data_IF_053075077973
#
_entry.id   IF_053075077973
#
_cell.length_a   1.000
_cell.length_b   1.000
_cell.length_c   1.000
_cell.angle_alpha   90.00
_cell.angle_beta   90.00
_cell.angle_gamma   90.00
#
_symmetry.space_group_name_H-M   'P 1'
#
loop_
_entity.id
_entity.type
_entity.pdbx_description
1 polymer ?
#
# COMPACT_ATOMS: atom_id res chain seq x y z
N UNK A 1 12.59 -27.21 -9.01
CA UNK A 1 12.23 -25.73 -9.03
C UNK A 1 11.80 -25.33 -7.47
N UNK A 2 12.49 -24.35 -7.05
CA UNK A 2 11.91 -23.94 -5.89
C UNK A 2 10.66 -23.46 -6.00
N UNK A 3 9.70 -23.15 -5.16
CA UNK A 3 8.30 -22.81 -5.14
C UNK A 3 8.02 -21.12 -4.33
N UNK A 4 7.36 -20.73 -5.47
CA UNK A 4 7.64 -19.07 -5.11
C UNK A 4 6.65 -18.71 -4.18
N UNK A 5 7.08 -17.34 -3.79
CA UNK A 5 6.91 -16.45 -1.97
C UNK A 5 5.61 -16.56 -1.72
N UNK A 6 4.73 -16.25 -3.16
CA UNK A 6 3.21 -16.47 -3.33
C UNK A 6 2.48 -17.66 -2.94
N UNK A 7 3.17 -18.68 -3.17
CA UNK A 7 2.44 -20.05 -3.17
C UNK A 7 1.90 -20.24 -1.83
N UNK A 8 0.61 -20.78 -1.98
CA UNK A 8 0.00 -21.31 -1.35
C UNK A 8 0.63 -21.99 0.16
N UNK A 9 1.09 -23.31 -0.47
CA UNK A 9 2.06 -24.02 0.56
C UNK A 9 3.30 -23.44 1.43
N UNK A 10 3.59 -21.94 0.70
CA UNK A 10 4.71 -21.75 1.84
C UNK A 10 3.64 -20.95 2.38
N UNK A 11 2.57 -19.90 2.18
CA UNK A 11 1.88 -19.13 2.89
C UNK A 11 1.49 -19.94 3.90
N UNK A 12 0.57 -21.51 3.56
CA UNK A 12 0.11 -22.28 4.94
C UNK A 12 1.01 -22.33 6.14
N UNK A 13 2.35 -22.91 5.46
CA UNK A 13 3.54 -23.07 6.90
C UNK A 13 3.99 -21.77 7.37
N UNK A 14 4.08 -20.77 6.52
CA UNK A 14 4.56 -19.39 7.85
C UNK A 14 3.22 -19.10 8.49
N UNK A 15 2.31 -19.03 8.48
CA UNK A 15 0.65 -19.12 9.34
C UNK A 15 1.30 -19.99 10.61
N UNK A 16 1.46 -21.51 9.95
CA UNK A 16 1.71 -22.25 11.04
C UNK A 16 2.65 -22.02 12.02
N UNK A 17 4.13 -21.51 11.49
CA UNK A 17 4.90 -20.87 12.27
C UNK A 17 4.81 -20.00 13.08
N UNK A 18 3.76 -18.91 12.90
CA UNK A 18 3.13 -17.65 13.73
C UNK A 18 2.36 -17.84 14.43
N UNK A 19 1.63 -18.98 14.29
CA UNK A 19 0.93 -19.40 15.37
C UNK A 19 1.47 -20.23 16.58
N UNK A 20 2.86 -20.99 16.34
CA UNK A 20 3.90 -21.04 17.22
C UNK A 20 4.52 -20.55 18.06
N UNK A 21 5.31 -19.85 17.12
CA UNK A 21 6.54 -18.70 17.48
C UNK A 21 5.96 -17.27 18.21
N UNK A 22 4.66 -16.17 17.12
CA UNK A 22 3.85 -15.25 18.01
C UNK A 22 3.88 -15.14 19.13
N UNK A 23 3.01 -16.23 19.77
CA UNK A 23 3.07 -16.16 21.63
C UNK A 23 4.36 -16.07 22.44
N UNK A 24 5.41 -16.65 21.84
CA UNK A 24 6.55 -16.97 22.43
C UNK A 24 7.31 -15.51 22.55
N UNK A 25 7.78 -15.02 21.14
CA UNK A 25 8.15 -13.88 21.18
C UNK A 25 7.43 -12.62 21.55
N UNK A 26 6.00 -12.35 21.61
CA UNK A 26 5.33 -11.84 22.29
C UNK A 26 5.32 -11.59 23.63
N UNK A 27 5.07 -12.59 24.22
CA UNK A 27 5.60 -13.07 25.90
C UNK A 27 6.87 -12.17 26.29
N UNK A 28 7.95 -12.41 25.86
CA UNK A 28 9.23 -12.02 25.95
C UNK A 28 9.43 -10.57 25.54
N UNK A 29 9.03 -10.12 24.42
CA UNK A 29 9.14 -9.10 24.34
C UNK A 29 8.50 -7.64 25.48
N UNK A 30 7.39 -8.21 25.73
CA UNK A 30 6.42 -7.86 26.93
C UNK A 30 6.78 -7.49 28.01
N UNK A 31 7.85 -8.73 28.35
CA UNK A 31 8.66 -8.72 29.80
C UNK A 31 9.71 -7.70 29.90
N UNK A 32 10.15 -7.83 28.48
CA UNK A 32 11.81 -6.67 28.27
C UNK A 32 11.49 -5.40 28.83
N UNK A 33 10.03 -4.57 27.76
CA UNK A 33 9.64 -3.69 27.92
C UNK A 33 8.74 -3.33 28.75
N UNK A 34 8.56 -4.17 29.79
CA UNK A 34 7.59 -4.02 31.36
C UNK A 34 6.32 -3.46 30.96
N UNK A 35 5.61 -3.48 29.84
CA UNK A 35 4.28 -3.05 29.59
C UNK A 35 3.71 -4.19 29.37
N UNK A 36 2.35 -4.05 30.72
CA UNK A 36 1.49 -4.66 30.67
C UNK A 36 0.37 -4.04 30.08
N UNK A 37 0.90 -3.29 28.94
CA UNK A 37 -0.74 -2.50 28.32
C UNK A 37 -0.92 -3.31 27.05
N UNK A 38 -2.18 -3.18 26.67
CA UNK A 38 -2.97 -3.94 25.89
C UNK A 38 -2.23 -3.62 24.64
N UNK A 39 -2.17 -4.53 23.54
CA UNK A 39 -1.80 -4.19 21.92
C UNK A 39 -2.91 -2.98 21.36
N UNK A 40 -4.04 -2.92 22.32
CA UNK A 40 -5.33 -1.51 21.27
C UNK A 40 -4.49 -1.16 22.95
N UNK A 41 -3.95 0.46 22.26
CA UNK A 41 -4.03 1.30 23.23
C UNK A 41 -5.45 2.36 23.50
N UNK A 42 -6.64 1.13 24.03
CA UNK A 42 -8.36 1.78 24.13
C UNK A 42 -8.10 3.12 25.02
N UNK A 43 -7.44 3.13 26.12
CA UNK A 43 -7.12 4.33 27.04
C UNK A 43 -6.28 5.50 26.29
N UNK A 44 -5.70 5.22 25.50
CA UNK A 44 -5.17 6.70 23.83
C UNK A 44 -6.44 6.85 23.40
N UNK A 45 -7.36 5.48 22.90
CA UNK A 45 -8.41 6.09 21.80
C UNK A 45 -9.84 7.06 22.40
N UNK A 46 -9.67 7.22 23.40
CA UNK A 46 -10.77 8.50 24.22
C UNK A 46 -9.44 9.66 24.20
N UNK A 47 -8.45 9.66 24.29
CA UNK A 47 -7.54 10.82 24.74
C UNK A 47 -7.44 11.65 22.91
N UNK A 48 -7.20 11.10 21.87
CA UNK A 48 -6.90 11.57 20.29
C UNK A 48 -8.13 12.21 20.00
N UNK A 49 -8.23 13.30 20.12
CA UNK A 49 -9.07 14.17 18.86
C UNK A 49 -8.97 14.00 17.59
N UNK A 50 -9.61 13.34 16.95
CA UNK A 50 -9.99 13.00 15.58
C UNK A 50 -10.36 14.34 15.15
N UNK A 51 -9.31 14.89 14.42
CA UNK A 51 -9.86 15.63 13.70
C UNK A 51 -10.16 15.23 12.09
N UNK A 52 -11.46 15.39 11.82
CA UNK A 52 -11.85 14.56 10.39
C UNK A 52 -11.35 15.77 9.48
N UNK A 53 -10.80 14.81 8.42
CA UNK A 53 -9.92 15.18 7.81
C UNK A 53 -11.20 15.70 6.49
N UNK A 54 -10.99 16.96 5.71
CA UNK A 54 -11.79 17.51 4.95
C UNK A 54 -11.26 17.08 3.99
N UNK A 55 -12.60 16.51 3.58
CA UNK A 55 -12.73 16.09 2.08
C UNK A 55 -11.95 16.32 1.10
N UNK A 56 -10.69 15.82 0.56
CA UNK A 56 -10.19 16.67 -0.88
C UNK A 56 -10.99 16.43 -1.45
N UNK A 57 -11.65 16.87 -2.60
CA UNK A 57 -12.16 16.13 -3.92
C UNK A 57 -11.14 16.32 -4.92
N UNK A 58 -11.51 14.93 -5.34
CA UNK A 58 -10.69 14.17 -6.44
C UNK A 58 -10.45 14.86 -7.55
N UNK A 59 -9.85 16.12 -8.23
CA UNK A 59 -10.05 16.52 -9.15
C UNK A 59 -9.93 15.68 -10.83
N UNK A 60 -11.06 15.49 -11.05
CA UNK A 60 -10.74 14.71 -12.31
C UNK A 60 -10.42 15.58 -13.50
N UNK A 61 -9.46 15.07 -14.02
CA UNK A 61 -8.92 15.87 -15.48
C UNK A 61 -7.74 17.52 -15.72
N UNK A 62 -6.74 17.00 -16.06
CA UNK A 62 -6.32 17.49 -16.33
C UNK A 62 -6.04 17.29 -17.64
N UNK A 63 -6.35 17.27 -18.71
CA UNK A 63 -5.68 16.96 -19.97
C UNK A 63 -5.33 18.35 -20.42
N UNK A 64 -4.38 18.82 -19.39
CA UNK A 64 -3.25 19.61 -20.50
C UNK A 64 -3.30 19.57 -21.66
N UNK A 65 -2.55 20.31 -22.98
CA UNK A 65 -2.50 20.04 -24.00
C UNK A 65 -0.44 19.92 -23.65
N UNK A 66 0.22 18.76 -23.63
CA UNK A 66 1.59 19.07 -23.39
C UNK A 66 2.20 18.69 -24.22
N UNK A 67 3.43 19.60 -24.52
CA UNK A 67 3.92 19.79 -25.87
C UNK A 67 5.41 18.87 -25.71
N UNK A 68 5.44 17.77 -25.78
CA UNK A 68 6.61 16.73 -25.76
C UNK A 68 7.40 16.56 -26.98
N UNK A 69 8.75 16.60 -26.60
CA UNK A 69 9.62 16.76 -27.38
C UNK A 69 9.74 15.30 -27.90
N UNK A 70 9.37 15.10 -29.73
CA UNK A 70 9.21 14.01 -30.66
C UNK A 70 10.31 13.18 -30.19
N UNK A 71 11.74 13.29 -29.75
CA UNK A 71 12.91 12.45 -29.84
C UNK A 71 12.40 11.63 -28.26
N UNK A 72 12.65 12.17 -27.13
CA UNK A 72 12.51 11.30 -26.02
C UNK A 72 10.74 11.05 -25.46
N UNK A 73 10.14 11.91 -25.72
CA UNK A 73 8.62 12.03 -25.50
C UNK A 73 8.35 12.65 -23.90
N UNK A 74 9.52 13.27 -23.69
CA UNK A 74 9.30 13.19 -22.08
C UNK A 74 8.86 15.20 -22.11
N UNK A 75 8.02 14.83 -21.06
CA UNK A 75 7.69 16.47 -20.83
C UNK A 75 8.36 17.17 -20.06
N UNK A 76 8.30 18.81 -20.27
CA UNK A 76 9.01 19.35 -19.89
C UNK A 76 9.18 19.42 -18.12
N UNK A 77 8.33 18.92 -17.67
CA UNK A 77 8.59 18.35 -15.87
C UNK A 77 9.53 17.25 -16.33
N UNK A 78 9.89 16.72 -17.08
CA UNK A 78 11.05 15.38 -17.07
C UNK A 78 9.75 14.25 -16.67
N UNK A 79 8.46 14.43 -17.14
CA UNK A 79 7.54 12.94 -16.79
C UNK A 79 7.78 12.12 -18.41
N UNK A 80 7.57 10.71 -17.81
CA UNK A 80 7.45 9.83 -19.39
C UNK A 80 5.96 9.89 -19.89
N UNK A 81 5.42 9.42 -20.82
CA UNK A 81 4.02 9.18 -20.98
C UNK A 81 3.22 8.03 -20.54
N UNK A 82 2.13 8.07 -19.57
CA UNK A 82 1.68 7.13 -19.08
C UNK A 82 1.26 5.34 -20.00
N UNK A 83 1.93 4.83 -20.43
CA UNK A 83 2.48 3.61 -21.05
C UNK A 83 0.66 3.14 -20.98
N UNK A 84 -0.31 3.01 -21.39
CA UNK A 84 -1.57 2.68 -21.06
C UNK A 84 -1.56 1.49 -21.39
N UNK A 85 -1.97 0.77 -20.92
CA UNK A 85 -2.04 -0.85 -20.92
C UNK A 85 -3.49 -1.23 -22.23
N UNK A 86 -2.94 -2.58 -23.10
CA UNK A 86 -3.82 -2.49 -24.28
C UNK A 86 -5.57 -2.31 -23.92
N UNK A 87 -5.68 -2.97 -22.52
CA UNK A 87 -7.08 -2.74 -22.73
C UNK A 87 -7.63 -1.50 -22.01
N UNK A 88 -6.89 -0.51 -21.69
CA UNK A 88 -7.19 1.00 -21.31
C UNK A 88 -7.34 1.67 -22.91
N UNK A 89 -6.16 1.46 -24.01
CA UNK A 89 -6.65 1.78 -24.92
C UNK A 89 -7.56 1.42 -25.93
N UNK A 90 -8.32 0.22 -25.62
CA UNK A 90 -9.29 -0.37 -26.89
C UNK A 90 -10.46 0.32 -25.86
N UNK A 91 -10.38 0.69 -24.75
CA UNK A 91 -11.71 1.34 -24.32
C UNK A 91 -11.90 2.78 -24.88
N UNK A 92 -10.81 3.64 -24.60
CA UNK A 92 -10.60 5.09 -25.39
C UNK A 92 -10.85 5.13 -26.31
N UNK A 93 -10.48 3.94 -27.25
CA UNK A 93 -10.88 4.25 -28.79
C UNK A 93 -12.37 4.02 -28.68
N UNK A 94 -13.08 3.04 -27.86
CA UNK A 94 -14.31 3.06 -28.13
C UNK A 94 -15.29 3.90 -28.25
N UNK A 95 -14.98 4.95 -27.62
CA UNK A 95 -15.84 6.23 -26.98
C UNK A 95 -15.69 7.00 -28.61
#
# INVERSE_FOLDING_TARGET
>A
MAKSLRSKWKRKMRVEKRKKNAPKELSRLKSILQMDSDVLMKDVQGIATMVVPKHCQEQTQCVTEIKRNRKSLIDQHGQHPIRTNQRQRKRLKAK
#
